data_IF_886300300378
#
_entry.id   IF_886300300378
#
_cell.length_a   1.000
_cell.length_b   1.000
_cell.length_c   1.000
_cell.angle_alpha   90.00
_cell.angle_beta   90.00
_cell.angle_gamma   90.00
#
_symmetry.space_group_name_H-M   'P 1'
#
loop_
_entity.id
_entity.type
_entity.pdbx_description
1 polymer ?
#
# COMPACT_ATOMS: atom_id res chain seq x y z
N UNK A 1 9.23 -1.85 -4.73
CA UNK A 1 10.83 -1.48 -4.31
C UNK A 1 10.37 -0.51 -3.02
N UNK A 2 10.64 -1.08 -2.05
CA UNK A 2 10.89 -0.66 -0.33
C UNK A 2 11.00 0.62 -0.72
N UNK A 3 9.34 1.30 0.07
CA UNK A 3 9.59 2.58 0.58
C UNK A 3 10.74 3.23 1.35
N UNK A 4 11.63 3.87 1.43
CA UNK A 4 13.24 4.39 2.51
C UNK A 4 12.21 5.55 2.92
N UNK A 5 13.14 6.01 4.05
CA UNK A 5 12.72 7.37 5.11
C UNK A 5 13.47 8.08 4.16
N UNK A 6 14.87 8.17 2.92
CA UNK A 6 15.36 8.74 2.20
C UNK A 6 14.46 9.64 1.16
N UNK A 7 13.79 8.60 0.81
CA UNK A 7 12.79 8.91 -0.53
C UNK A 7 11.45 9.63 0.24
N UNK A 8 11.25 9.74 1.05
CA UNK A 8 10.07 9.91 1.50
C UNK A 8 10.66 11.73 2.02
N UNK A 9 11.53 11.79 2.43
CA UNK A 9 12.32 13.04 2.97
C UNK A 9 12.49 13.89 1.76
N UNK A 10 12.83 13.42 0.70
CA UNK A 10 13.18 13.90 -1.23
C UNK A 10 11.45 14.48 -1.04
N UNK A 11 10.55 13.46 -0.81
CA UNK A 11 9.60 13.91 -1.59
C UNK A 11 8.38 14.99 -0.79
N UNK A 12 8.77 14.92 0.59
CA UNK A 12 8.41 15.96 1.77
C UNK A 12 9.02 17.65 1.58
N UNK A 13 9.86 16.87 1.16
CA UNK A 13 11.02 18.23 0.76
C UNK A 13 11.37 18.50 2.57
N UNK A 14 11.82 17.66 3.31
CA UNK A 14 12.64 17.82 4.51
C UNK A 14 13.61 17.43 5.06
N UNK A 15 14.09 17.39 5.63
CA UNK A 15 15.24 17.04 6.48
C UNK A 15 15.38 16.35 8.19
N UNK A 16 15.29 15.33 8.54
CA UNK A 16 14.93 14.64 9.56
C UNK A 16 14.28 14.12 9.86
N UNK A 17 13.38 13.94 10.79
CA UNK A 17 12.19 13.14 11.52
C UNK A 17 12.53 11.55 10.71
N UNK A 18 13.04 11.04 10.99
CA UNK A 18 13.64 9.71 10.34
C UNK A 18 12.67 8.65 11.19
N UNK A 19 12.93 8.78 12.92
CA UNK A 19 11.72 7.71 13.20
C UNK A 19 10.47 7.96 13.07
N UNK A 20 9.80 8.88 12.83
CA UNK A 20 8.76 9.44 12.40
C UNK A 20 8.35 8.78 11.13
N UNK A 21 9.14 9.01 10.26
CA UNK A 21 8.93 8.94 8.82
C UNK A 21 9.09 7.09 8.87
N UNK A 22 10.08 6.38 9.60
CA UNK A 22 9.96 4.92 9.99
C UNK A 22 8.70 4.56 10.03
N UNK A 23 8.00 5.07 11.07
CA UNK A 23 6.68 4.70 11.79
C UNK A 23 5.57 5.21 10.99
N UNK A 24 5.32 6.21 9.90
CA UNK A 24 4.16 6.17 9.29
C UNK A 24 4.64 5.54 7.94
N UNK A 25 6.25 4.95 7.39
CA UNK A 25 6.14 4.49 6.36
C UNK A 25 5.52 2.69 6.91
N UNK A 26 5.83 2.21 7.81
CA UNK A 26 5.23 0.70 8.74
C UNK A 26 3.75 0.69 8.44
N UNK A 27 3.30 1.83 8.88
CA UNK A 27 1.52 2.03 8.89
C UNK A 27 1.22 1.91 7.64
N UNK A 28 1.65 2.69 7.23
CA UNK A 28 0.97 3.17 5.68
C UNK A 28 1.08 1.41 4.44
N UNK A 29 1.97 0.81 4.82
CA UNK A 29 2.37 -0.69 4.46
C UNK A 29 0.92 -1.79 5.14
N UNK A 30 1.03 -1.42 6.71
CA UNK A 30 -0.17 -2.28 7.22
C UNK A 30 -1.12 -2.29 6.73
N UNK A 31 -1.54 -0.94 6.69
CA UNK A 31 -2.87 0.08 6.17
C UNK A 31 -3.63 -0.77 4.95
N UNK A 32 -2.55 -0.25 4.14
CA UNK A 32 -2.99 -0.72 2.27
C UNK A 32 -3.25 -2.18 2.38
N UNK A 33 -2.43 -3.19 2.86
CA UNK A 33 -2.10 -4.27 2.68
C UNK A 33 -3.45 -4.74 3.42
N UNK A 34 -3.67 -4.12 4.97
CA UNK A 34 -4.94 -4.94 5.50
C UNK A 34 -6.48 -3.96 4.69
N UNK A 35 -6.33 -3.11 3.66
CA UNK A 35 -7.50 -2.83 3.12
C UNK A 35 -7.04 -3.74 2.03
N UNK A 36 -6.26 -4.39 1.19
CA UNK A 36 -6.15 -4.85 0.19
C UNK A 36 -6.93 -6.27 0.36
N UNK A 37 -5.41 -7.17 0.98
CA UNK A 37 -5.30 -8.68 1.19
C UNK A 37 -4.50 -8.38 2.23
N UNK A 38 -4.94 -9.02 3.71
CA UNK A 38 -3.87 -9.24 4.29
C UNK A 38 -2.83 -10.31 4.34
N UNK A 39 -3.26 -11.43 3.73
CA UNK A 39 -2.55 -12.97 3.67
C UNK A 39 -1.95 -12.82 2.35
N UNK A 40 -1.63 -11.48 1.48
CA UNK A 40 -0.49 -11.43 0.40
C UNK A 40 0.56 -10.97 1.15
N UNK A 41 1.61 -11.51 0.68
CA UNK A 41 3.10 -11.01 1.43
C UNK A 41 3.64 -9.36 0.89
N UNK A 42 4.12 -8.62 1.99
CA UNK A 42 4.58 -7.49 1.11
C UNK A 42 5.32 -7.68 0.52
N UNK A 43 6.04 -8.35 0.21
CA UNK A 43 7.19 -8.38 -1.17
C UNK A 43 6.85 -8.29 -2.07
N UNK A 44 5.34 -9.57 -2.33
CA UNK A 44 4.38 -9.58 -3.62
C UNK A 44 4.08 -8.11 -3.64
N UNK A 45 3.73 -6.86 -2.88
CA UNK A 45 2.85 -5.26 -2.97
C UNK A 45 4.19 -4.90 -3.61
N UNK A 46 5.30 -5.26 -2.93
CA UNK A 46 6.33 -3.81 -3.57
C UNK A 46 6.87 -4.45 -5.19
N UNK A 47 6.10 -5.12 -5.54
CA UNK A 47 6.74 -5.62 -6.76
C UNK A 47 5.77 -4.60 -7.83
N UNK A 48 4.65 -3.79 -6.80
CA UNK A 48 4.06 -2.58 -7.76
C UNK A 48 4.10 -1.26 -7.38
N UNK A 49 4.24 -0.48 -7.81
CA UNK A 49 4.71 0.88 -7.94
C UNK A 49 3.61 1.48 -7.88
N UNK A 50 2.77 1.03 -7.92
CA UNK A 50 1.49 1.82 -7.36
C UNK A 50 1.52 1.52 -5.73
N UNK A 51 1.94 0.02 -5.23
CA UNK A 51 1.89 0.29 -4.00
C UNK A 51 3.01 1.26 -3.17
N UNK A 52 3.75 1.24 -3.61
CA UNK A 52 4.68 2.70 -3.15
C UNK A 52 4.34 3.88 -3.16
N UNK A 53 3.47 3.97 -4.46
CA UNK A 53 3.09 5.33 -4.61
C UNK A 53 1.81 5.41 -3.78
N UNK A 54 1.54 4.57 -2.85
CA UNK A 54 -0.27 4.44 -2.03
C UNK A 54 0.56 4.99 -0.80
N UNK A 55 1.62 4.00 -0.06
CA UNK A 55 2.38 4.50 0.82
C UNK A 55 2.98 5.38 1.15
N UNK A 56 3.20 6.56 0.01
CA UNK A 56 4.16 7.71 -0.06
C UNK A 56 3.24 8.80 0.42
N UNK A 57 2.26 8.33 -0.65
CA UNK A 57 0.59 9.44 -0.34
C UNK A 57 -0.12 8.94 1.31
N UNK A 58 -0.17 8.08 2.02
CA UNK A 58 -0.22 8.08 3.08
C UNK A 58 0.65 8.83 3.93
N UNK A 59 1.95 8.63 3.95
CA UNK A 59 2.91 9.33 4.82
C UNK A 59 2.92 10.51 4.87
N UNK A 60 2.84 11.56 3.37
CA UNK A 60 2.53 12.71 3.21
C UNK A 60 1.07 13.04 3.89
N UNK A 61 0.14 12.23 3.71
CA UNK A 61 -1.24 12.97 4.58
C UNK A 61 -1.15 13.09 5.80
N UNK A 62 -0.54 11.90 6.67
CA UNK A 62 -0.46 11.81 8.16
C UNK A 62 0.82 12.87 8.53
N UNK A 63 1.38 12.51 7.55
CA UNK A 63 2.73 13.47 8.35
C UNK A 63 2.40 15.24 8.71
N UNK A 64 1.68 15.48 7.85
CA UNK A 64 1.25 17.02 7.79
C UNK A 64 -0.02 17.43 8.78
N UNK A 65 -0.78 16.16 7.86
CA UNK A 65 -2.21 15.89 9.12
C UNK A 65 -2.62 15.23 10.17
N UNK A 66 -2.03 15.48 11.02
CA UNK A 66 -2.03 14.59 12.29
C UNK A 66 -2.79 14.54 13.37
N UNK A 67 -4.24 15.01 12.75
CA UNK A 67 -5.33 14.90 13.44
C UNK A 67 -5.88 13.27 12.80
N UNK A 68 -6.91 12.89 12.77
CA UNK A 68 -7.61 11.32 13.13
C UNK A 68 -8.42 11.73 12.23
N UNK A 69 -8.83 12.75 12.19
CA UNK A 69 -10.19 13.27 11.74
C UNK A 69 -10.70 13.67 10.29
N UNK A 70 -9.66 13.46 9.23
CA UNK A 70 -10.24 13.07 7.85
C UNK A 70 -9.58 12.05 6.91
N UNK A 71 -10.65 10.82 6.82
CA UNK A 71 -10.64 9.96 6.36
C UNK A 71 -9.51 9.90 5.31
N UNK A 72 -9.43 8.66 4.77
CA UNK A 72 -8.39 8.56 3.67
C UNK A 72 -8.50 9.12 2.46
N UNK A 73 -7.42 9.71 2.35
CA UNK A 73 -7.65 10.61 0.90
C UNK A 73 -8.06 9.60 -0.46
N UNK A 74 -8.85 10.71 -1.58
CA UNK A 74 -9.75 10.39 -2.29
C UNK A 74 -9.14 9.68 -3.46
N UNK A 75 -7.09 10.25 -3.13
CA UNK A 75 -6.52 9.26 -4.37
C UNK A 75 -6.00 8.28 -3.54
N UNK A 76 -5.48 8.56 -2.34
CA UNK A 76 -5.13 6.44 -1.51
C UNK A 76 -6.18 6.02 -1.65
N UNK A 77 -7.55 6.37 -1.75
CA UNK A 77 -8.77 5.00 -1.70
C UNK A 77 -9.04 4.65 -3.12
N UNK A 78 -8.38 5.62 -4.55
CA UNK A 78 -8.11 4.84 -5.48
C UNK A 78 -7.34 4.30 -5.99
N UNK A 79 -6.19 4.55 -5.59
CA UNK A 79 -4.88 3.68 -5.51
C UNK A 79 -5.07 1.96 -4.67
N UNK A 80 -5.52 2.11 -3.59
CA UNK A 80 -6.39 1.02 -2.76
C UNK A 80 -6.98 -0.07 -3.63
N UNK A 81 -8.06 0.93 -4.79
CA UNK A 81 -9.37 -0.04 -5.15
C UNK A 81 -8.52 -0.47 -6.32
N UNK A 82 -7.50 -0.36 -7.26
CA UNK A 82 -6.85 -0.86 -7.60
C UNK A 82 -5.62 -1.50 -7.50
N UNK A 83 -5.13 -1.03 -6.63
CA UNK A 83 -4.45 -2.61 -5.64
C UNK A 83 -5.47 -3.97 -5.79
N UNK A 84 -6.69 -4.00 -4.83
CA UNK A 84 -6.91 -4.71 -4.99
C UNK A 84 -7.54 -5.25 -6.32
N UNK A 85 -8.00 -4.81 -7.34
CA UNK A 85 -8.56 -5.51 -8.23
C UNK A 85 -7.38 -6.25 -8.98
N UNK A 86 -5.91 -6.02 -9.41
CA UNK A 86 -4.76 -6.49 -9.55
C UNK A 86 -4.33 -7.65 -8.63
N UNK A 87 -4.50 -7.42 -7.07
CA UNK A 87 -4.12 -8.47 -6.31
C UNK A 87 -4.64 -9.64 -6.24
N UNK A 88 -5.83 -9.25 -6.49
CA UNK A 88 -7.18 -10.32 -6.69
C UNK A 88 -6.83 -10.94 -8.05
N UNK A 89 -6.67 -10.80 -9.10
CA UNK A 89 -5.95 -11.18 -10.25
C UNK A 89 -5.01 -12.02 -10.34
N UNK A 90 -4.13 -11.62 -9.37
CA UNK A 90 -2.94 -12.30 -9.02
C UNK A 90 -3.15 -13.40 -8.26
N UNK A 91 -3.81 -13.42 -7.09
CA UNK A 91 -4.28 -14.25 -5.89
C UNK A 91 -4.94 -15.78 -6.86
N UNK A 92 -5.97 -15.17 -7.81
CA UNK A 92 -6.72 -16.34 -8.67
C UNK A 92 -5.47 -16.86 -9.86
N UNK A 93 -4.95 -16.36 -10.41
CA UNK A 93 -3.86 -16.58 -11.30
C UNK A 93 -2.92 -17.90 -10.36
N UNK A 94 -2.56 -17.51 -9.55
CA UNK A 94 -1.93 -17.92 -8.53
C UNK A 94 -2.26 -19.53 -7.64
N UNK A 95 -3.79 -19.56 -8.05
CA UNK A 95 -4.54 -20.90 -7.52
C UNK A 95 -3.82 -22.07 -8.33
N UNK A 96 -3.20 -22.99 -8.07
CA UNK A 96 -2.70 -24.30 -9.08
C UNK A 96 -4.77 -24.63 -9.42
N UNK A 97 -4.59 -24.78 -10.56
CA UNK A 97 -5.44 -25.08 -11.33
C UNK A 97 -7.10 -24.97 -10.80
N UNK A 98 -7.75 -24.35 -10.42
CA UNK A 98 -9.48 -25.01 -10.12
C UNK A 98 -9.85 -26.05 -11.27
N UNK A 99 -9.50 -27.58 -10.48
CA UNK A 99 -10.85 -28.73 -11.48
C UNK A 99 -11.68 -28.13 -12.31
N UNK A 100 -11.62 -28.10 -13.58
CA UNK A 100 -12.71 -28.35 -13.80
C UNK A 100 -13.68 -29.41 -13.74
N UNK A 101 -14.42 -29.31 -12.54
CA UNK A 101 -15.11 -30.05 -11.76
C UNK A 101 -16.82 -29.63 -12.12
N UNK A 102 -17.24 -30.11 -13.29
CA UNK A 102 -18.78 -29.92 -12.70
C UNK A 102 -19.55 -29.03 -13.98
N UNK A 103 -19.27 -28.87 -15.56
CA UNK A 103 -20.66 -28.42 -15.99
C UNK A 103 -21.48 -30.04 -16.15
N UNK A 104 -22.95 -30.12 -15.63
CA UNK A 104 -23.83 -30.18 -16.28
C UNK A 104 -24.88 -30.06 -16.75
#
# INVERSE_FOLDING_TARGET
>A
MTVTVEQVQTELHIDGEEEILQSLITEGQDYIRSAVDYNISIEDYEKYPLFDRAVKTYVSSYYYDRSTGVGTSKGLAMMINHLRGRMWQFADNAKPGGDNDGQN
#
